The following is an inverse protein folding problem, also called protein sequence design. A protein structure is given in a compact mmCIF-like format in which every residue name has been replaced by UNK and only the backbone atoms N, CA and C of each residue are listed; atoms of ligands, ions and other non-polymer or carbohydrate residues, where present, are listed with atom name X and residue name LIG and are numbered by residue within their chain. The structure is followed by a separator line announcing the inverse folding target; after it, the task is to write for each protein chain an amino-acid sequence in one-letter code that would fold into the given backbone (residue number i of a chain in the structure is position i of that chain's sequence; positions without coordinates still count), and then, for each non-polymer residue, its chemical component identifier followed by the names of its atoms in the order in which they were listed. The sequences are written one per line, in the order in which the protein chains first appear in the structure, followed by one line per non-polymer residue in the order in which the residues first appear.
data_IF_444274188968
#
_entry.id   IF_444274188968
#
_cell.length_a   1.000
_cell.length_b   1.000
_cell.length_c   1.000
_cell.angle_alpha   90.00
_cell.angle_beta   90.00
_cell.angle_gamma   90.00
#
_symmetry.space_group_name_H-M   'P 1'
#
loop_
_entity.id
_entity.type
_entity.pdbx_description
1 polymer ?
#
# COMPACT_ATOMS: atom_id res chain seq x y z
N UNK A 1 -19.47 7.41 -18.35
CA UNK A 1 -19.51 7.91 -17.05
C UNK A 1 -18.25 7.02 -16.22
N UNK A 2 -16.81 7.56 -15.69
CA UNK A 2 -16.67 6.59 -14.20
C UNK A 2 -16.96 7.09 -12.84
N UNK A 3 -17.40 5.99 -11.86
CA UNK A 3 -17.74 6.50 -10.88
C UNK A 3 -16.72 5.72 -10.46
N UNK A 4 -16.41 6.50 -9.53
CA UNK A 4 -15.52 6.40 -8.07
C UNK A 4 -16.22 6.64 -6.58
N UNK A 5 -16.48 5.10 -5.89
CA UNK A 5 -16.69 5.27 -4.85
C UNK A 5 -15.58 4.76 -3.65
N UNK A 6 -15.23 5.26 -2.42
CA UNK A 6 -14.25 4.58 -1.33
C UNK A 6 -15.36 4.46 -0.44
N UNK A 7 -14.87 3.13 0.86
CA UNK A 7 -15.12 2.77 1.73
C UNK A 7 -14.15 2.44 2.72
N UNK A 8 -14.32 2.72 3.89
CA UNK A 8 -13.82 1.84 5.07
C UNK A 8 -13.08 0.21 4.95
N UNK A 9 -11.85 0.13 4.92
CA UNK A 9 -11.66 -1.21 4.60
C UNK A 9 -10.44 -1.57 5.89
N UNK A 10 -10.76 -1.58 7.16
CA UNK A 10 -10.06 -1.87 8.21
C UNK A 10 -9.12 -0.83 8.29
N UNK A 11 -7.62 -0.93 8.98
CA UNK A 11 -6.55 -0.37 9.13
C UNK A 11 -5.36 -1.09 8.18
N UNK A 12 -4.43 0.18 8.68
CA UNK A 12 -3.31 -0.29 7.87
C UNK A 12 -2.07 0.43 9.08
N UNK A 13 -0.69 0.11 9.08
CA UNK A 13 0.00 0.23 9.76
C UNK A 13 1.70 0.30 8.64
N UNK A 14 2.68 0.98 8.65
CA UNK A 14 3.48 0.99 7.72
C UNK A 14 4.55 1.87 8.92
N UNK A 15 5.97 0.58 9.16
CA UNK A 15 7.29 1.10 9.17
C UNK A 15 8.18 0.97 8.28
N UNK A 16 9.25 1.66 8.60
CA UNK A 16 10.30 1.85 7.71
C UNK A 16 11.75 2.27 8.56
N UNK A 17 12.30 1.42 8.35
CA UNK A 17 13.44 1.37 8.84
C UNK A 17 14.90 1.40 8.09
N UNK A 18 16.13 1.81 8.20
CA UNK A 18 17.41 1.59 7.76
C UNK A 18 17.86 0.34 8.34
N UNK A 19 18.85 -0.28 7.14
CA UNK A 19 19.54 -1.43 7.63
C UNK A 19 20.53 -0.89 6.96
N UNK A 20 22.49 -0.36 7.30
CA UNK A 20 23.41 -0.75 6.65
C UNK A 20 24.66 -2.30 6.80
N UNK A 21 25.69 -1.55 6.05
CA UNK A 21 27.01 -2.55 6.57
C UNK A 21 26.93 -3.74 4.78
N UNK A 22 27.55 -4.85 5.63
CA UNK A 22 27.89 -5.71 5.22
C UNK A 22 26.60 -6.73 4.70
N UNK A 23 26.21 -7.39 4.03
CA UNK A 23 25.06 -8.67 3.60
C UNK A 23 23.54 -7.29 4.20
N UNK A 24 23.38 -6.03 4.07
CA UNK A 24 22.37 -5.27 4.20
C UNK A 24 20.90 -5.75 3.38
N UNK A 25 20.95 -6.50 2.22
CA UNK A 25 19.46 -7.08 1.79
C UNK A 25 19.49 -8.10 2.64
N UNK A 26 20.25 -9.23 2.61
CA UNK A 26 20.45 -10.16 3.48
C UNK A 26 19.55 -10.00 4.69
N UNK A 27 19.92 -9.41 5.36
CA UNK A 27 19.65 -8.96 6.32
C UNK A 27 18.41 -8.04 6.97
N UNK A 28 18.18 -7.24 5.45
CA UNK A 28 16.54 -6.81 5.47
C UNK A 28 15.52 -7.37 5.42
N UNK A 29 15.72 -8.38 4.73
CA UNK A 29 15.09 -9.78 4.59
C UNK A 29 14.57 -10.47 5.76
N UNK A 30 16.08 -10.97 6.02
CA UNK A 30 15.55 -11.61 7.91
C UNK A 30 14.81 -10.62 8.82
N UNK A 31 15.35 -9.68 8.98
CA UNK A 31 14.46 -9.02 9.94
C UNK A 31 13.22 -8.98 9.47
N UNK A 32 12.71 -8.47 8.56
CA UNK A 32 11.27 -8.04 7.89
C UNK A 32 10.60 -9.69 8.04
N UNK A 33 11.12 -11.03 7.61
CA UNK A 33 10.56 -11.90 8.18
C UNK A 33 10.51 -12.13 9.68
N UNK A 34 11.67 -11.45 10.22
CA UNK A 34 11.06 -11.82 12.06
C UNK A 34 10.27 -11.38 12.70
N UNK A 35 9.91 -10.19 11.89
CA UNK A 35 8.84 -8.99 12.40
C UNK A 35 7.63 -9.96 12.22
N UNK A 36 7.25 -9.94 11.23
CA UNK A 36 5.99 -10.66 10.55
C UNK A 36 5.71 -12.09 11.30
N UNK A 37 6.77 -12.69 11.81
CA UNK A 37 6.69 -14.03 11.86
C UNK A 37 6.28 -13.62 13.50
N UNK A 38 7.20 -13.21 14.29
CA UNK A 38 6.64 -12.47 16.14
C UNK A 38 5.29 -12.22 16.33
N UNK A 39 4.94 -11.11 15.32
CA UNK A 39 3.53 -10.30 15.22
C UNK A 39 3.06 -11.45 15.18
N UNK A 40 2.93 -12.44 13.92
CA UNK A 40 1.86 -13.19 13.60
C UNK A 40 1.30 -14.36 15.08
N UNK A 41 2.52 -14.87 15.65
CA UNK A 41 2.46 -15.98 16.43
C UNK A 41 1.86 -15.27 17.80
N UNK A 42 2.34 -13.37 18.12
CA UNK A 42 1.36 -12.52 18.99
C UNK A 42 0.22 -12.09 18.35
N UNK A 43 -0.43 -12.77 17.59
CA UNK A 43 -1.82 -12.16 17.16
C UNK A 43 -2.47 -14.09 17.81
N UNK A 44 -2.34 -15.00 17.10
CA UNK A 44 -2.69 -16.31 17.19
C UNK A 44 -2.58 -16.53 18.93
N UNK A 45 -1.67 -16.26 19.78
CA UNK A 45 -1.92 -16.18 21.26
C UNK A 45 -2.59 -15.33 21.66
N UNK A 46 -3.24 -13.93 21.38
CA UNK A 46 -4.23 -13.28 21.66
C UNK A 46 -5.64 -13.63 21.07
N UNK A 47 -5.91 -14.76 20.60
CA UNK A 47 -7.26 -15.02 19.78
C UNK A 47 -7.57 -13.76 18.75
N UNK A 48 -6.60 -13.07 18.01
CA UNK A 48 -6.64 -12.17 17.00
C UNK A 48 -6.22 -12.54 15.47
N UNK A 49 -7.13 -12.52 14.54
CA UNK A 49 -7.20 -13.00 13.00
C UNK A 49 -5.76 -12.75 12.74
N UNK A 50 -5.47 -13.31 11.96
CA UNK A 50 -4.11 -13.03 10.68
C UNK A 50 -3.76 -11.81 10.05
N UNK A 51 -3.00 -11.18 9.52
CA UNK A 51 -3.05 -9.79 8.90
C UNK A 51 -3.79 -10.29 8.00
N UNK A 52 -4.95 -9.43 7.23
CA UNK A 52 -5.65 -9.13 5.74
C UNK A 52 -4.73 -8.97 4.71
N UNK A 53 -3.42 -8.07 5.23
CA UNK A 53 -2.41 -7.78 3.85
C UNK A 53 -1.18 -7.28 4.66
N UNK A 54 -0.31 -8.20 3.94
CA UNK A 54 1.29 -7.88 4.04
C UNK A 54 1.94 -7.19 2.40
N UNK A 55 3.01 -6.47 3.27
CA UNK A 55 3.89 -6.25 1.95
C UNK A 55 5.30 -5.52 2.13
N UNK A 56 6.08 -5.81 2.15
CA UNK A 56 7.59 -6.24 2.28
C UNK A 56 8.62 -5.28 0.85
N UNK A 57 9.02 -3.94 0.89
CA UNK A 57 9.71 -3.35 0.28
C UNK A 57 11.04 -3.59 0.82
N UNK A 58 12.40 -3.85 -0.17
CA UNK A 58 13.62 -3.76 -0.02
C UNK A 58 14.35 -2.74 -0.63
N UNK A 59 13.33 -1.23 -0.28
CA UNK A 59 14.34 -0.43 -1.56
C UNK A 59 15.79 0.15 -1.28
N UNK A 60 16.69 0.36 -2.32
CA UNK A 60 18.17 0.45 -2.64
C UNK A 60 18.63 -1.29 -2.93
N UNK A 61 17.59 -2.14 -3.01
CA UNK A 61 17.94 -3.46 -3.49
C UNK A 61 17.36 -3.59 -5.42
N UNK A 62 17.07 -2.41 -5.62
CA UNK A 62 16.33 -2.76 -7.17
C UNK A 62 14.78 -3.83 -6.65
N UNK A 63 14.37 -3.09 -5.98
CA UNK A 63 12.93 -3.86 -5.60
C UNK A 63 12.06 -4.17 -6.98
N UNK A 64 11.81 -2.71 -7.49
CA UNK A 64 10.67 -2.98 -8.59
C UNK A 64 11.20 -3.59 -9.71
N UNK A 65 12.71 -4.24 -9.99
CA UNK A 65 12.87 -4.64 -11.03
C UNK A 65 12.69 -6.50 -10.51
N UNK A 66 11.92 -6.52 -9.65
CA UNK A 66 12.31 -8.12 -8.87
C UNK A 66 13.16 -9.09 -9.22
N UNK A 67 12.81 -10.20 -10.01
CA UNK A 67 14.09 -11.16 -10.22
C UNK A 67 15.15 -10.84 -11.13
N UNK A 68 14.74 -9.40 -11.85
CA UNK A 68 15.60 -9.30 -12.65
C UNK A 68 16.85 -7.78 -11.60
N UNK A 69 16.58 -8.05 -10.87
CA UNK A 69 17.79 -7.17 -9.43
C UNK A 69 19.12 -7.67 -9.42
N UNK A 70 20.14 -6.62 -10.10
CA UNK A 70 21.16 -6.51 -9.99
C UNK A 70 22.15 -6.34 -8.14
N UNK A 71 21.01 -5.63 -7.94
CA UNK A 71 21.87 -4.67 -6.75
C UNK A 71 22.14 -6.41 -5.40
N UNK A 72 22.77 -7.00 -5.61
CA UNK A 72 23.11 -8.01 -4.33
C UNK A 72 24.09 -7.49 -3.88
N UNK A 73 24.82 -6.88 -3.55
CA UNK A 73 26.36 -6.36 -3.16
C UNK A 73 25.50 -5.25 -2.35
N UNK A 74 24.43 -4.60 -2.55
CA UNK A 74 24.04 -2.54 -1.76
C UNK A 74 24.71 -3.46 -0.40
N UNK A 75 24.74 -1.87 -0.08
CA UNK A 75 25.39 -1.92 1.57
C UNK A 75 24.41 -1.02 2.66
N UNK A 76 23.47 -0.48 1.68
CA UNK A 76 22.12 0.59 2.56
C UNK A 76 20.88 -0.20 2.01
N UNK A 77 19.86 -0.85 3.08
CA UNK A 77 18.75 -0.78 2.29
C UNK A 77 17.35 -0.16 3.30
N UNK A 78 16.63 0.67 3.12
CA UNK A 78 15.59 1.07 3.34
C UNK A 78 14.49 -0.53 3.24
N UNK A 79 14.04 -0.83 4.70
CA UNK A 79 12.85 -1.85 4.76
C UNK A 79 11.78 -0.54 5.07
N UNK A 80 10.69 -1.15 4.25
CA UNK A 80 9.36 -0.82 4.30
C UNK A 80 8.75 -2.21 4.36
N UNK A 81 7.72 -2.12 5.80
CA UNK A 81 6.70 -3.20 6.16
C UNK A 81 5.43 -2.50 5.71
N UNK A 82 4.67 -3.15 5.33
CA UNK A 82 3.22 -2.11 5.74
C UNK A 82 2.46 -3.51 5.43
N UNK A 83 1.19 -3.49 6.61
CA UNK A 83 0.31 -4.45 6.87
C UNK A 83 -0.68 -4.03 7.19
N UNK A 84 -1.61 -5.12 7.03
CA UNK A 84 -2.94 -4.60 7.31
C UNK A 84 -4.23 -5.15 8.13
N UNK A 85 -4.97 -5.25 8.93
CA UNK A 85 -5.63 -6.07 9.84
C UNK A 85 -7.29 -5.09 9.80
N UNK A 86 -8.28 -6.31 9.79
CA UNK A 86 -9.43 -5.39 10.50
C UNK A 86 -9.72 -5.06 11.80
N UNK A 87 -8.98 -5.00 12.84
CA UNK A 87 -9.01 -4.95 14.20
C UNK A 87 -7.89 -3.83 14.03
N UNK A 88 -8.11 -2.66 14.73
CA UNK A 88 -7.13 -1.30 15.04
C UNK A 88 -6.07 -2.19 16.09
N UNK A 89 -6.49 -2.59 17.21
CA UNK A 89 -5.85 -3.49 18.16
C UNK A 89 -4.64 -4.29 18.12
N UNK A 90 -4.83 -5.15 16.55
CA UNK A 90 -4.02 -5.53 15.99
C UNK A 90 -2.65 -5.24 15.74
N UNK A 91 -2.57 -4.14 15.06
CA UNK A 91 -1.54 -3.20 14.08
C UNK A 91 -1.27 -1.91 14.99
N UNK A 92 -1.79 -1.84 16.75
CA UNK A 92 -1.07 -1.32 17.84
C UNK A 92 0.00 -2.54 18.29
N UNK A 93 -0.28 -3.38 18.52
CA UNK A 93 0.82 -4.35 19.04
C UNK A 93 1.68 -4.61 17.94
N UNK A 94 1.32 -4.74 16.77
CA UNK A 94 2.62 -4.54 15.48
C UNK A 94 3.56 -3.26 16.12
N UNK A 95 3.05 -2.09 15.64
CA UNK A 95 3.51 -0.82 15.90
C UNK A 95 4.05 -1.07 17.26
N UNK A 96 4.06 -1.61 18.32
CA UNK A 96 4.83 -1.35 19.33
C UNK A 96 5.88 -2.68 19.66
N UNK A 97 6.03 -4.04 18.47
CA UNK A 97 7.04 -4.74 18.33
C UNK A 97 8.04 -4.10 17.32
N UNK A 98 8.09 -3.00 16.93
CA UNK A 98 9.02 -3.05 15.84
C UNK A 98 10.11 -2.01 16.52
N UNK A 99 9.99 -1.77 17.97
CA UNK A 99 11.59 -0.89 18.56
C UNK A 99 12.14 -1.81 19.28
N UNK A 100 11.64 -3.36 18.97
CA UNK A 100 12.80 -4.14 19.47
C UNK A 100 13.75 -4.42 18.26
N UNK A 101 12.98 -4.55 17.13
CA UNK A 101 14.30 -5.00 15.68
C UNK A 101 15.27 -3.98 15.93
N UNK A 102 15.19 -3.11 16.51
CA UNK A 102 16.18 -1.64 16.39
C UNK A 102 17.28 -2.04 17.15
N UNK A 103 17.14 -3.20 17.99
CA UNK A 103 17.97 -2.69 19.58
C UNK A 103 18.41 -4.73 19.40
N UNK A 104 17.99 -5.18 19.22
CA UNK A 104 18.13 -7.00 18.94
C UNK A 104 18.25 -7.74 18.19
N UNK A 105 17.70 -7.56 16.84
CA UNK A 105 17.26 -7.86 15.73
C UNK A 105 18.71 -8.06 14.56
N UNK A 106 19.22 -7.32 14.14
CA UNK A 106 20.60 -7.42 13.13
C UNK A 106 21.75 -6.26 13.46
N UNK A 107 22.58 -6.25 13.33
CA UNK A 107 23.50 -5.42 13.42
C UNK A 107 23.23 -4.56 12.16
N UNK A 108 23.63 -3.24 12.21
CA UNK A 108 23.57 -2.40 11.26
C UNK A 108 22.24 -1.76 10.71
N UNK A 109 21.20 -1.98 11.67
CA UNK A 109 19.97 -1.16 11.38
C UNK A 109 20.03 0.18 12.27
N UNK A 110 20.26 0.77 11.64
CA UNK A 110 19.96 2.37 12.27
C UNK A 110 19.20 3.30 12.60
N UNK A 111 18.20 3.48 11.88
CA UNK A 111 16.94 4.02 12.58
C UNK A 111 15.57 4.03 12.44
N UNK A 112 15.04 3.81 12.77
CA UNK A 112 13.59 3.67 12.51
C UNK A 112 12.91 5.26 11.90
N UNK A 113 12.33 5.22 10.83
CA UNK A 113 12.03 6.67 9.69
C UNK A 113 10.50 7.06 10.74
N UNK A 114 10.33 8.40 11.71
CA UNK A 114 8.90 8.52 11.45
C UNK A 114 8.70 7.75 13.04
N UNK A 115 9.91 7.41 13.96
CA UNK A 115 9.56 7.13 15.17
C UNK A 115 8.19 5.72 15.29
N UNK A 116 7.97 5.15 16.05
CA UNK A 116 6.74 4.42 16.42
C UNK A 116 6.10 4.48 15.13
N UNK A 117 5.16 3.67 14.38
CA UNK A 117 4.58 3.43 13.27
C UNK A 117 3.02 3.95 13.56
N UNK A 118 2.46 4.57 13.28
CA UNK A 118 0.83 4.90 13.64
C UNK A 118 -0.03 3.88 12.52
N UNK A 119 -1.09 3.71 13.53
CA UNK A 119 -2.01 2.97 12.75
C UNK A 119 -2.93 3.82 12.12
N UNK A 120 -3.63 3.51 10.65
CA UNK A 120 -4.42 4.37 10.26
C UNK A 120 -5.40 3.60 9.65
N UNK A 121 -7.01 3.96 9.28
CA UNK A 121 -8.01 3.84 8.58
C UNK A 121 -7.02 3.44 7.39
N UNK A 122 -7.88 2.16 6.62
CA UNK A 122 -7.10 1.79 5.39
C UNK A 122 -8.51 2.11 4.70
N UNK A 123 -8.32 2.92 3.37
CA UNK A 123 -9.86 3.28 2.46
C UNK A 123 -9.63 2.36 1.29
N UNK A 124 -10.24 1.75 1.29
CA UNK A 124 -10.26 1.14 -0.36
C UNK A 124 -10.74 1.97 -1.65
N UNK A 125 -10.10 2.00 -2.90
CA UNK A 125 -10.92 2.81 -3.71
C UNK A 125 -12.09 1.57 -4.54
N UNK A 126 -13.35 1.48 -5.15
CA UNK A 126 -14.19 1.16 -6.18
C UNK A 126 -14.43 2.09 -7.17
N UNK A 127 -14.06 1.45 -8.62
CA UNK A 127 -14.38 2.41 -9.39
C UNK A 127 -14.97 1.58 -10.34
N UNK A 128 -16.36 1.98 -11.18
CA UNK A 128 -17.46 1.37 -12.06
C UNK A 128 -17.49 2.03 -13.38
N UNK A 129 -18.21 1.37 -14.27
CA UNK A 129 -18.26 2.69 -15.28
C UNK A 129 -20.09 2.74 -14.89
N UNK A 130 -20.69 3.80 -15.17
CA UNK A 130 -22.07 4.44 -15.35
C UNK A 130 -22.78 4.71 -16.32
N UNK A 131 -23.90 3.88 -17.18
CA UNK A 131 -24.13 4.37 -18.74
C UNK A 131 -24.56 6.36 -18.35
N UNK A 132 -24.77 6.46 -19.39
CA UNK A 132 -24.64 7.90 -19.17
C UNK A 132 -26.25 8.51 -19.29
N UNK A 133 -27.24 7.55 -19.96
CA UNK A 133 -28.52 7.49 -19.73
C UNK A 133 -29.03 7.22 -18.34
N UNK A 134 -28.24 7.31 -17.38
CA UNK A 134 -28.67 6.67 -15.77
C UNK A 134 -28.61 8.07 -14.79
N UNK A 135 -27.46 8.91 -15.58
CA UNK A 135 -27.17 9.91 -14.68
C UNK A 135 -28.44 11.44 -15.03
N UNK A 136 -28.97 12.05 -14.24
CA UNK A 136 -29.59 13.20 -14.34
C UNK A 136 -28.48 14.06 -13.96
N UNK A 137 -28.12 15.16 -15.11
CA UNK A 137 -27.21 16.43 -14.66
C UNK A 137 -27.92 17.62 -14.71
N UNK A 138 -27.23 18.64 -13.92
CA UNK A 138 -28.06 20.18 -13.75
C UNK A 138 -27.07 20.68 -13.59
N UNK A 139 -27.30 21.94 -13.54
CA UNK A 139 -26.64 23.19 -13.71
C UNK A 139 -27.63 24.53 -12.67
N UNK A 140 -26.58 24.77 -11.42
CA UNK A 140 -26.90 25.39 -10.74
C UNK A 140 -26.77 27.16 -10.69
N UNK A 141 -27.22 27.87 -11.37
CA UNK A 141 -26.83 29.24 -11.67
C UNK A 141 -27.81 29.97 -10.41
N UNK A 142 -27.30 31.13 -9.28
CA UNK A 142 -27.95 32.40 -8.61
C UNK A 142 -29.43 30.96 -7.85
N UNK A 143 -28.74 30.12 -7.27
CA UNK A 143 -29.88 29.12 -6.79
C UNK A 143 -30.95 28.82 -7.54
N UNK A 144 -30.91 28.91 -8.93
CA UNK A 144 -31.97 28.42 -10.25
C UNK A 144 -31.26 27.17 -10.37
N UNK A 145 -31.80 26.10 -10.77
CA UNK A 145 -31.41 24.39 -11.20
C UNK A 145 -32.03 24.55 -12.62
N UNK A 146 -31.61 24.02 -13.29
CA UNK A 146 -31.58 23.76 -14.80
C UNK A 146 -31.26 22.47 -15.07
N UNK A 147 -32.24 21.53 -15.54
CA UNK A 147 -31.53 19.98 -16.17
C UNK A 147 -30.75 20.76 -17.65
N UNK A 148 -29.82 19.60 -17.46
CA UNK A 148 -28.90 19.39 -18.64
C UNK A 148 -28.89 18.34 -20.06
N UNK A 149 -29.72 18.49 -20.52
CA UNK A 149 -29.63 17.14 -21.34
C UNK A 149 -28.05 16.85 -22.22
N UNK A 150 -28.23 15.52 -21.38
CA UNK A 150 -26.04 14.78 -21.80
C UNK A 150 -26.62 14.34 -23.24
N UNK A 151 -25.67 14.96 -24.21
CA UNK A 151 -25.75 13.99 -25.31
C UNK A 151 -25.37 12.00 -24.99
N UNK A 152 -25.93 11.30 -25.22
CA UNK A 152 -26.03 9.93 -24.97
C UNK A 152 -25.34 9.45 -26.10
N UNK A 153 -25.31 10.07 -27.18
CA UNK A 153 -24.18 9.67 -28.64
C UNK A 153 -22.68 10.14 -28.55
N UNK A 154 -22.46 9.15 -28.17
CA UNK A 154 -20.86 8.81 -28.32
C UNK A 154 -20.48 8.53 -29.37
N UNK A 155 -19.04 8.93 -30.04
CA UNK A 155 -18.28 8.31 -31.05
C UNK A 155 -18.14 6.55 -30.44
N UNK A 156 -18.64 5.87 -32.02
CA UNK A 156 -18.56 4.12 -31.20
C UNK A 156 -16.88 4.06 -30.84
N UNK A 157 -17.00 3.07 -30.10
CA UNK A 157 -15.84 2.41 -29.19
C UNK A 157 -14.57 2.27 -30.34
N UNK A 158 -15.35 1.87 -31.35
CA UNK A 158 -14.77 1.84 -32.79
C UNK A 158 -13.82 2.79 -33.43
N UNK A 159 -14.07 4.08 -32.99
CA UNK A 159 -13.54 5.15 -33.38
C UNK A 159 -13.04 5.89 -32.36
N UNK A 160 -12.04 4.97 -31.22
CA UNK A 160 -11.41 5.55 -29.69
C UNK A 160 -9.66 4.70 -30.67
N UNK A 161 -9.05 5.92 -30.60
CA UNK A 161 -7.70 5.59 -30.58
C UNK A 161 -7.40 4.43 -29.39
N UNK A 162 -7.00 3.39 -30.26
CA UNK A 162 -6.29 1.88 -29.44
C UNK A 162 -5.50 2.56 -27.81
N UNK A 163 -5.57 2.25 -26.98
CA UNK A 163 -4.74 2.35 -25.62
C UNK A 163 -3.29 2.54 -26.05
N UNK A 164 -2.35 3.24 -25.54
CA UNK A 164 -0.95 2.91 -25.70
C UNK A 164 -0.78 1.69 -25.44
N UNK A 165 -0.07 0.69 -26.56
CA UNK A 165 0.23 -0.53 -25.61
C UNK A 165 1.03 -0.70 -24.80
N UNK A 166 1.11 -1.16 -23.81
CA UNK A 166 2.03 -1.08 -22.44
C UNK A 166 3.56 -1.48 -22.94
N UNK A 167 4.28 -1.46 -23.63
CA UNK A 167 5.88 -2.00 -24.69
C UNK A 167 6.45 -0.86 -24.45
N UNK A 168 5.96 0.54 -24.10
CA UNK A 168 7.24 1.37 -23.84
C UNK A 168 7.10 2.48 -22.02
N UNK A 169 7.00 1.33 -21.26
CA UNK A 169 7.73 1.76 -20.18
C UNK A 169 9.27 1.73 -19.67
N UNK A 170 10.05 2.43 -18.99
CA UNK A 170 11.62 2.63 -19.43
C UNK A 170 11.76 2.20 -17.88
#
# INVERSE_FOLDING_TARGET
YKASGTWPDGHKCTVTFLIGGIDARRKADAVAKAILAKTSALFEARGLAPYSETCVELLGTEATYGDHSRAGACREVVVKISVAHPKKEALVLFSREIAQAATGMAPGLTGIVGGRPTVWPKIRLYSCLVPKDQLKVSIEINGETSPVSIRTEGAPLSDLPAAPSSEHAP
#
